data_IF_356476923366
#
_entry.id   IF_356476923366
#
_cell.length_a   1.000
_cell.length_b   1.000
_cell.length_c   1.000
_cell.angle_alpha   90.00
_cell.angle_beta   90.00
_cell.angle_gamma   90.00
#
_symmetry.space_group_name_H-M   'P 1'
#
loop_
_entity.id
_entity.type
_entity.pdbx_description
1 polymer ?
#
# COMPACT_ATOMS: atom_id res chain seq x y z
N UNK A 1 -34.39 -7.57 -2.37
CA UNK A 1 -33.32 -8.71 -3.26
C UNK A 1 -31.77 -8.28 -2.51
N UNK A 2 -31.76 -6.59 -2.43
CA UNK A 2 -29.92 -6.43 -2.22
C UNK A 2 -29.45 -6.83 -0.86
N UNK A 3 -30.31 -7.49 -0.16
CA UNK A 3 -29.69 -7.85 1.45
C UNK A 3 -28.72 -9.25 1.22
N UNK A 4 -28.90 -9.87 0.26
CA UNK A 4 -28.24 -11.17 0.23
C UNK A 4 -26.76 -10.49 -0.34
N UNK A 5 -26.57 -9.33 -0.70
CA UNK A 5 -25.24 -8.86 -1.70
C UNK A 5 -24.15 -8.79 -0.74
N UNK A 6 -24.84 -8.36 0.54
CA UNK A 6 -24.09 -7.71 1.22
C UNK A 6 -23.61 -8.32 1.94
N UNK A 7 -22.29 -8.61 2.35
CA UNK A 7 -21.60 -9.11 3.08
C UNK A 7 -21.82 -8.45 4.77
N UNK A 8 -21.87 -9.96 5.56
CA UNK A 8 -22.80 -9.77 6.66
C UNK A 8 -21.69 -9.16 7.62
N UNK A 9 -19.98 -9.66 7.44
CA UNK A 9 -19.16 -9.54 8.08
C UNK A 9 -18.55 -8.21 8.41
N UNK A 10 -19.50 -7.01 7.47
CA UNK A 10 -19.09 -5.65 7.55
C UNK A 10 -20.32 -5.21 7.99
N UNK A 11 -20.30 -3.97 8.52
CA UNK A 11 -21.21 -2.98 9.13
C UNK A 11 -21.68 -2.08 7.42
N UNK A 12 -23.05 -2.16 7.07
CA UNK A 12 -23.81 -1.95 6.45
C UNK A 12 -24.20 0.06 7.16
N UNK A 13 -23.95 1.07 7.15
CA UNK A 13 -23.76 2.34 7.93
C UNK A 13 -24.78 3.19 7.20
N UNK A 14 -25.30 3.87 8.33
CA UNK A 14 -26.28 4.82 7.93
C UNK A 14 -25.93 6.54 7.67
N UNK A 15 -26.96 6.69 7.22
CA UNK A 15 -26.38 8.55 6.78
C UNK A 15 -25.49 9.22 7.82
N UNK A 16 -24.30 9.86 7.50
CA UNK A 16 -24.10 11.01 8.33
C UNK A 16 -22.56 10.18 9.10
N UNK A 17 -22.33 8.91 9.02
CA UNK A 17 -20.88 7.90 9.41
C UNK A 17 -19.89 8.24 8.61
N UNK A 18 -18.75 8.72 8.67
CA UNK A 18 -17.67 8.29 7.78
C UNK A 18 -17.05 7.04 7.85
N UNK A 19 -16.49 6.87 6.84
CA UNK A 19 -15.86 5.61 6.36
C UNK A 19 -14.35 5.48 5.64
N UNK A 20 -13.89 4.80 5.19
CA UNK A 20 -12.59 4.52 4.99
C UNK A 20 -11.89 3.28 4.90
N UNK A 21 -10.92 2.58 3.89
CA UNK A 21 -10.29 1.83 4.26
C UNK A 21 -9.94 1.51 5.39
N UNK A 22 -10.18 0.21 5.78
CA UNK A 22 -10.35 -0.59 7.15
C UNK A 22 -9.22 -2.15 6.47
N UNK A 23 -8.17 -1.93 5.55
CA UNK A 23 -7.74 -2.75 5.37
C UNK A 23 -8.23 -5.02 5.03
N UNK A 24 -9.28 -4.58 5.03
CA UNK A 24 -10.24 -5.45 5.22
C UNK A 24 -10.03 -6.62 6.64
N UNK A 25 -10.67 -5.82 7.59
CA UNK A 25 -10.19 -5.78 8.86
C UNK A 25 -10.94 -6.99 9.61
N UNK A 26 -12.25 -7.49 8.71
CA UNK A 26 -13.03 -8.41 8.71
C UNK A 26 -12.16 -9.74 8.11
N UNK A 27 -11.67 -9.95 7.15
CA UNK A 27 -10.12 -11.04 6.45
C UNK A 27 -9.44 -11.51 7.45
N UNK A 28 -8.75 -9.87 8.25
CA UNK A 28 -7.66 -9.84 8.81
C UNK A 28 -8.10 -10.99 10.40
N UNK A 29 -8.95 -10.61 11.47
CA UNK A 29 -9.84 -11.17 12.35
C UNK A 29 -9.68 -12.56 11.80
N UNK A 30 -10.66 -12.88 11.17
CA UNK A 30 -11.23 -14.47 10.75
C UNK A 30 -9.91 -15.11 10.51
N UNK A 31 -8.99 -14.87 9.69
CA UNK A 31 -7.73 -15.42 9.66
C UNK A 31 -7.01 -15.72 11.10
N UNK A 32 -7.06 -14.62 11.94
CA UNK A 32 -6.29 -14.75 13.07
C UNK A 32 -7.07 -15.53 13.81
N UNK A 33 -8.65 -15.67 14.01
CA UNK A 33 -9.27 -16.09 15.06
C UNK A 33 -9.33 -17.76 14.46
N UNK A 34 -9.25 -18.31 13.19
CA UNK A 34 -8.88 -19.62 12.44
C UNK A 34 -7.19 -19.95 13.15
N UNK A 35 -6.58 -18.68 12.99
CA UNK A 35 -4.82 -19.32 13.08
C UNK A 35 -4.76 -19.67 15.03
N UNK A 36 -5.57 -18.82 16.07
CA UNK A 36 -5.52 -18.33 17.04
C UNK A 36 -6.46 -20.14 17.65
N UNK A 37 -7.69 -20.40 16.77
CA UNK A 37 -8.11 -21.75 17.24
C UNK A 37 -7.33 -22.88 16.67
N UNK A 38 -6.69 -23.17 15.66
CA UNK A 38 -5.88 -24.49 15.27
C UNK A 38 -4.61 -24.57 16.18
N UNK A 39 -3.90 -22.70 16.82
CA UNK A 39 -2.83 -23.14 17.59
C UNK A 39 -3.30 -23.69 19.15
N UNK A 40 -4.72 -23.73 19.73
CA UNK A 40 -4.76 -24.08 21.06
C UNK A 40 -4.82 -25.45 20.78
N UNK A 41 -5.07 -25.84 19.78
CA UNK A 41 -4.79 -27.28 19.51
C UNK A 41 -3.17 -27.82 19.24
N UNK A 42 -2.47 -27.07 18.60
CA UNK A 42 -1.17 -27.52 17.86
C UNK A 42 -0.02 -27.03 18.27
N UNK A 43 0.00 -25.85 19.26
CA UNK A 43 1.10 -25.43 20.08
C UNK A 43 1.51 -23.99 19.85
N UNK A 44 1.25 -23.50 18.53
CA UNK A 44 1.69 -21.76 18.12
C UNK A 44 0.94 -21.46 17.48
N UNK A 45 0.71 -19.90 17.00
CA UNK A 45 -0.33 -19.03 16.71
C UNK A 45 0.62 -17.99 15.79
N UNK A 46 1.27 -18.87 14.70
CA UNK A 46 1.86 -17.51 13.77
C UNK A 46 0.85 -17.80 12.67
N UNK A 47 0.37 -16.46 12.27
CA UNK A 47 -0.01 -16.47 10.83
C UNK A 47 1.00 -16.36 9.68
N UNK A 48 0.66 -16.81 8.87
CA UNK A 48 1.55 -17.62 7.73
C UNK A 48 1.52 -16.34 6.42
N UNK A 49 2.38 -15.68 5.94
CA UNK A 49 2.56 -15.36 5.08
C UNK A 49 1.41 -15.61 3.53
N UNK A 50 0.18 -15.02 3.34
CA UNK A 50 -1.07 -15.07 2.08
C UNK A 50 -1.51 -16.01 3.22
N UNK A 51 -1.94 -16.14 4.54
CA UNK A 51 -3.19 -16.51 4.86
C UNK A 51 -4.15 -16.65 4.54
N UNK A 52 -4.41 -14.81 3.83
CA UNK A 52 -5.57 -14.11 3.97
C UNK A 52 -4.85 -13.04 2.63
N UNK A 53 -6.07 -12.90 1.28
CA UNK A 53 -6.15 -11.79 1.08
C UNK A 53 -7.25 -10.58 0.79
N UNK A 54 -6.90 -9.41 0.98
CA UNK A 54 -7.76 -8.33 1.35
C UNK A 54 -8.26 -8.62 -0.24
N UNK A 55 -9.85 -7.42 -0.37
CA UNK A 55 -10.76 -7.54 -1.25
C UNK A 55 -9.94 -7.27 -2.65
N UNK A 56 -8.89 -6.12 -2.63
CA UNK A 56 -8.79 -5.39 -3.32
C UNK A 56 -7.55 -5.58 -4.24
N UNK A 57 -6.25 -6.78 -3.08
CA UNK A 57 -5.34 -7.27 -3.55
C UNK A 57 -6.08 -8.37 -4.49
N UNK A 58 -6.65 -8.90 -4.13
CA UNK A 58 -7.79 -10.05 -4.55
C UNK A 58 -8.43 -9.91 -5.77
N UNK A 59 -8.85 -8.82 -5.75
CA UNK A 59 -9.30 -8.48 -7.22
C UNK A 59 -8.37 -7.35 -8.36
N UNK A 60 -7.65 -7.47 -7.89
CA UNK A 60 -6.20 -7.14 -9.06
C UNK A 60 -5.46 -7.78 -9.66
N UNK A 61 -6.16 -7.95 -11.09
CA UNK A 61 -5.33 -8.81 -12.13
C UNK A 61 -4.09 -8.97 -12.05
N UNK A 62 -3.60 -7.86 -11.86
CA UNK A 62 -2.28 -7.47 -12.32
C UNK A 62 -0.75 -7.37 -10.82
N UNK A 63 -1.92 -8.28 -9.90
CA UNK A 63 -1.03 -8.55 -8.71
C UNK A 63 0.15 -6.62 -7.75
N UNK A 64 -0.61 -6.24 -8.27
CA UNK A 64 -0.01 -4.47 -8.17
C UNK A 64 -0.20 -4.20 -6.42
N UNK A 65 -1.46 -4.67 -5.53
CA UNK A 65 -1.56 -4.54 -4.33
C UNK A 65 -1.19 -5.66 -3.74
N UNK A 66 -0.20 -5.44 -2.51
CA UNK A 66 0.70 -6.76 -1.80
C UNK A 66 0.08 -5.82 -0.46
N UNK A 67 -0.50 -7.06 0.27
CA UNK A 67 -0.85 -6.92 2.01
C UNK A 67 -0.22 -8.28 2.35
N UNK A 68 0.40 -7.85 3.89
CA UNK A 68 1.09 -8.94 4.95
C UNK A 68 1.85 -8.23 5.47
N UNK A 69 2.22 -9.61 7.18
CA UNK A 69 2.90 -8.53 8.15
C UNK A 69 4.07 -8.02 7.82
N UNK A 70 4.72 -7.06 8.11
CA UNK A 70 5.75 -6.83 8.18
C UNK A 70 6.73 -6.69 9.10
N UNK A 71 6.54 -7.31 10.07
CA UNK A 71 7.32 -7.85 11.02
C UNK A 71 8.31 -9.16 10.64
N UNK A 72 7.65 -9.63 9.91
CA UNK A 72 8.14 -10.77 9.21
C UNK A 72 9.08 -10.93 8.14
N UNK A 73 10.47 -10.72 8.29
CA UNK A 73 11.16 -10.11 6.77
C UNK A 73 10.88 -10.97 5.68
N UNK A 74 11.09 -12.22 5.74
CA UNK A 74 11.02 -12.73 4.35
C UNK A 74 9.58 -12.74 3.60
N UNK A 75 8.57 -11.14 4.26
CA UNK A 75 7.25 -11.48 3.84
C UNK A 75 6.94 -10.60 2.08
N UNK A 76 6.21 -10.77 1.22
CA UNK A 76 6.42 -10.32 0.40
C UNK A 76 6.46 -8.97 0.59
N UNK A 77 5.42 -8.42 1.50
CA UNK A 77 5.09 -6.64 1.72
C UNK A 77 6.65 -6.42 2.54
N UNK A 78 7.21 -6.92 2.75
CA UNK A 78 8.50 -6.55 3.69
C UNK A 78 9.80 -6.08 2.65
N UNK A 79 9.74 -6.95 1.69
CA UNK A 79 10.64 -6.99 0.49
C UNK A 79 10.40 -5.81 -0.78
N UNK A 80 8.55 -6.06 -0.77
CA UNK A 80 8.68 -4.96 -1.73
C UNK A 80 8.52 -3.46 -1.16
N UNK A 81 8.59 -3.10 0.45
CA UNK A 81 8.72 -2.20 1.28
C UNK A 81 10.48 -1.45 1.06
N UNK A 82 11.29 -2.58 1.07
CA UNK A 82 12.80 -2.78 1.00
C UNK A 82 13.15 -2.15 -0.53
N UNK A 83 12.10 -2.32 -1.35
CA UNK A 83 12.56 -1.88 -2.77
C UNK A 83 12.94 -0.60 -3.03
N UNK A 84 14.02 -0.07 -3.39
CA UNK A 84 14.71 1.49 -3.60
C UNK A 84 13.67 2.47 -4.55
N UNK A 85 12.71 1.79 -5.18
CA UNK A 85 11.27 2.45 -5.79
C UNK A 85 9.92 2.59 -4.38
N UNK A 86 10.19 2.07 -3.66
CA UNK A 86 9.08 2.40 -2.51
C UNK A 86 9.33 3.71 -1.86
N UNK A 87 8.37 4.59 -1.81
CA UNK A 87 7.89 5.68 -1.46
C UNK A 87 6.82 6.35 -0.69
N UNK A 88 6.85 6.94 0.48
CA UNK A 88 5.32 7.28 1.14
C UNK A 88 4.74 8.33 0.49
N UNK A 89 3.87 8.42 0.45
CA UNK A 89 3.13 9.94 -0.35
C UNK A 89 3.10 10.83 1.13
N UNK A 90 3.75 11.85 1.30
CA UNK A 90 3.93 12.93 2.07
C UNK A 90 4.78 12.72 3.00
N UNK A 91 5.69 12.15 2.83
CA UNK A 91 6.92 11.83 4.04
C UNK A 91 7.21 12.75 4.80
N UNK A 92 7.69 14.24 3.99
CA UNK A 92 8.10 15.32 4.89
C UNK A 92 7.54 15.66 6.00
N UNK A 93 6.04 15.10 5.99
CA UNK A 93 5.15 15.49 7.34
C UNK A 93 5.44 14.64 8.42
N UNK A 94 5.78 13.31 8.23
CA UNK A 94 6.16 12.49 9.55
C UNK A 94 4.64 11.76 9.90
N UNK A 95 4.06 11.55 8.87
CA UNK A 95 3.14 10.50 8.87
C UNK A 95 3.03 9.19 9.51
N UNK A 96 4.32 8.50 9.03
CA UNK A 96 4.50 7.09 9.53
C UNK A 96 3.53 5.95 8.65
N UNK A 97 2.77 6.48 7.63
CA UNK A 97 2.13 5.77 6.74
C UNK A 97 2.65 4.21 6.27
N UNK A 98 1.15 3.49 6.41
CA UNK A 98 1.54 2.12 6.58
C UNK A 98 1.75 1.33 5.42
N UNK A 99 1.01 2.61 4.08
CA UNK A 99 0.83 1.77 2.62
C UNK A 99 2.34 2.93 2.01
N UNK A 100 3.16 2.14 1.40
CA UNK A 100 4.25 2.61 0.33
C UNK A 100 3.60 2.16 -1.32
N UNK A 101 4.17 3.12 -1.86
CA UNK A 101 3.87 3.18 -3.37
C UNK A 101 4.94 2.59 -3.86
N UNK A 102 4.95 1.73 -5.08
CA UNK A 102 6.49 1.68 -5.87
C UNK A 102 6.38 2.83 -6.97
N UNK A 103 7.59 3.50 -7.44
CA UNK A 103 7.81 4.50 -8.35
C UNK A 103 7.25 3.62 -9.62
N UNK A 104 6.49 4.54 -10.51
CA UNK A 104 6.35 4.04 -12.22
C UNK A 104 7.54 4.34 -12.53
N UNK A 105 8.07 3.16 -13.50
CA UNK A 105 9.14 2.93 -14.32
C UNK A 105 8.58 2.90 -15.85
N UNK A 106 8.71 3.84 -16.38
CA UNK A 106 8.25 4.11 -18.04
C UNK A 106 10.07 3.69 -18.56
N UNK A 107 9.66 2.63 -19.44
CA UNK A 107 10.79 2.39 -20.69
C UNK A 107 10.93 2.84 -22.00
N UNK A 108 11.30 4.10 -21.76
CA UNK A 108 11.00 5.32 -23.40
C UNK A 108 11.86 4.23 -24.13
N UNK A 109 11.62 4.32 -25.47
CA UNK A 109 12.68 3.57 -26.60
C UNK A 109 13.55 4.98 -26.95
N UNK A 110 14.69 4.54 -27.04
CA UNK A 110 15.72 6.07 -28.02
C UNK A 110 15.77 6.48 -28.46
N UNK A 111 15.30 5.58 -29.54
CA UNK A 111 15.06 6.18 -30.82
C UNK A 111 13.79 6.69 -31.32
N UNK A 112 12.52 6.93 -30.29
CA UNK A 112 11.36 7.98 -30.74
C UNK A 112 11.59 8.29 -29.03
N UNK A 113 12.27 9.05 -28.65
CA UNK A 113 12.44 10.04 -27.85
C UNK A 113 11.99 11.31 -28.50
N UNK A 114 10.73 11.92 -28.63
CA UNK A 114 10.26 13.21 -29.13
C UNK A 114 10.39 13.97 -27.78
N UNK A 115 10.57 15.60 -27.88
CA UNK A 115 10.96 15.99 -26.80
C UNK A 115 9.60 15.76 -25.19
N UNK A 116 9.13 16.07 -25.62
CA UNK A 116 7.60 15.80 -24.84
C UNK A 116 7.58 14.79 -23.78
N UNK A 117 8.02 13.06 -24.63
CA UNK A 117 7.96 12.28 -23.79
C UNK A 117 9.37 12.06 -22.86
N UNK A 118 10.77 13.62 -22.41
CA UNK A 118 11.29 13.00 -21.59
C UNK A 118 11.03 14.26 -20.27
N UNK A 119 9.88 14.80 -20.68
CA UNK A 119 9.34 16.37 -19.17
C UNK A 119 8.43 15.25 -18.36
N UNK A 120 8.29 13.70 -18.66
CA UNK A 120 6.93 12.65 -18.00
C UNK A 120 7.69 11.47 -17.12
N UNK A 121 9.32 11.86 -17.58
CA UNK A 121 10.00 10.92 -16.41
C UNK A 121 11.36 11.24 -15.95
N UNK A 122 10.72 12.49 -15.13
CA UNK A 122 11.47 12.99 -13.85
C UNK A 122 11.10 12.52 -12.97
N UNK A 123 12.04 11.36 -12.24
CA UNK A 123 11.71 10.76 -10.83
C UNK A 123 11.44 11.87 -9.90
N UNK A 124 10.18 11.90 -9.48
CA UNK A 124 9.76 12.99 -7.91
C UNK A 124 11.02 13.77 -7.40
N UNK A 125 11.62 12.92 -6.92
CA UNK A 125 12.75 13.43 -6.60
C UNK A 125 13.90 14.83 -7.13
N UNK A 126 13.86 14.42 -8.31
CA UNK A 126 14.19 16.15 -8.87
C UNK A 126 14.03 16.49 -8.99
N UNK A 127 12.59 16.65 -9.36
CA UNK A 127 11.34 18.13 -9.27
C UNK A 127 10.99 19.20 -7.92
N UNK A 128 11.76 18.14 -6.91
CA UNK A 128 12.22 19.19 -5.56
C UNK A 128 13.44 19.71 -5.52
N UNK A 129 14.45 19.50 -6.65
CA UNK A 129 15.51 19.97 -6.72
C UNK A 129 15.70 20.96 -7.42
N UNK A 130 14.56 21.08 -8.91
CA UNK A 130 14.62 22.11 -9.43
C UNK A 130 13.55 23.55 -8.85
N UNK A 131 13.04 23.45 -8.10
CA UNK A 131 12.18 24.42 -7.67
C UNK A 131 12.81 25.00 -6.51
N UNK A 132 14.24 24.33 -6.04
CA UNK A 132 14.78 25.24 -5.22
C UNK A 132 15.27 26.32 -5.08
N UNK A 133 15.24 27.28 -6.18
CA UNK A 133 15.68 28.97 -6.43
C UNK A 133 14.43 29.30 -5.82
N UNK A 134 14.58 29.63 -4.41
CA UNK A 134 13.84 30.56 -3.50
C UNK A 134 14.86 30.70 -2.94
N UNK A 135 15.56 32.00 -2.72
CA UNK A 135 16.20 32.81 -2.05
C UNK A 135 15.44 32.92 -0.57
N UNK A 136 16.82 32.51 0.16
CA UNK A 136 16.30 32.25 1.72
C UNK A 136 16.59 33.97 1.87
N UNK A 137 15.71 34.89 2.29
CA UNK A 137 16.09 35.95 3.05
C UNK A 137 16.72 36.20 4.51
N UNK A 138 17.78 36.37 4.20
CA UNK A 138 18.68 36.02 5.39
C UNK A 138 17.90 37.11 6.47
N UNK A 139 18.04 36.43 7.82
CA UNK A 139 17.96 37.09 8.48
C UNK A 139 18.63 37.77 9.38
N UNK A 140 18.97 38.85 9.06
CA UNK A 140 19.94 39.81 9.90
C UNK A 140 19.19 41.04 10.38
#
# INVERSE_FOLDING_TARGET
MLRLLMNPDVTVRMRGVMEKCTFCVQRIEQAKTDSKTRAVSSGGATLPDGAFQTACQQACPAGAIVFGNIKTPRSRVSEAMADPRAYRVLEHLNLRQRVAYLARITNPNPRMLDKSSAETNTPMLDVIRSDGNHEQPQLR
#
